data_IF_180055485525
#
_entry.id   IF_180055485525
#
_cell.length_a   1.000
_cell.length_b   1.000
_cell.length_c   1.000
_cell.angle_alpha   90.00
_cell.angle_beta   90.00
_cell.angle_gamma   90.00
#
_symmetry.space_group_name_H-M   'P 1'
#
loop_
_entity.id
_entity.type
_entity.pdbx_description
1 polymer ?
#
# COMPACT_ATOMS: atom_id res chain seq x y z
N UNK A 1 4.88 18.31 -25.29
CA UNK A 1 5.09 17.08 -25.11
C UNK A 1 4.43 16.71 -23.09
N UNK A 2 3.20 16.68 -23.38
CA UNK A 2 2.76 16.00 -21.97
C UNK A 2 3.08 14.52 -21.68
N UNK A 3 4.09 14.51 -20.26
CA UNK A 3 4.75 13.59 -20.10
C UNK A 3 3.29 13.03 -18.95
N UNK A 4 2.89 12.52 -19.00
CA UNK A 4 1.53 11.80 -17.85
C UNK A 4 2.41 11.12 -17.27
N UNK A 5 2.58 11.35 -15.99
CA UNK A 5 3.54 10.43 -14.86
C UNK A 5 2.30 10.00 -13.62
N UNK A 6 2.27 8.72 -13.93
CA UNK A 6 0.99 8.39 -13.31
C UNK A 6 1.22 7.14 -12.14
N UNK A 7 1.06 6.96 -11.34
CA UNK A 7 1.55 5.89 -10.38
C UNK A 7 1.04 4.41 -10.64
N UNK A 8 1.38 3.47 -10.12
CA UNK A 8 1.27 1.91 -10.62
C UNK A 8 -0.34 1.58 -10.57
N UNK A 9 -1.12 2.55 -9.94
CA UNK A 9 -2.82 2.39 -10.13
C UNK A 9 -3.41 3.63 -10.55
N UNK A 10 -2.52 4.09 -11.87
CA UNK A 10 -2.39 5.22 -12.96
C UNK A 10 -3.48 5.93 -12.60
N UNK A 11 -3.47 6.63 -11.23
CA UNK A 11 -3.49 8.36 -10.77
C UNK A 11 -2.24 8.89 -11.29
N UNK A 12 -2.70 10.32 -11.33
CA UNK A 12 -1.22 11.41 -11.86
C UNK A 12 -0.72 11.79 -10.32
N UNK A 13 0.47 11.71 -10.78
CA UNK A 13 1.31 12.36 -9.77
C UNK A 13 1.63 13.63 -9.43
N UNK A 14 1.32 13.92 -8.44
CA UNK A 14 1.13 15.74 -8.01
C UNK A 14 2.67 15.81 -7.37
N UNK A 15 3.29 17.24 -8.18
CA UNK A 15 4.27 17.43 -6.73
C UNK A 15 4.35 18.14 -5.31
N UNK A 16 5.02 17.06 -4.35
CA UNK A 16 4.41 17.44 -2.44
C UNK A 16 3.55 16.18 -2.54
N UNK A 17 3.13 15.69 -3.55
CA UNK A 17 2.15 14.64 -3.13
C UNK A 17 2.34 13.33 -2.47
N UNK A 18 2.06 12.87 -1.57
CA UNK A 18 2.42 11.40 -0.72
C UNK A 18 2.11 10.35 -1.26
N UNK A 19 2.71 9.14 -1.27
CA UNK A 19 2.68 8.07 -2.08
C UNK A 19 3.33 7.00 -1.43
N UNK A 20 3.20 5.81 -1.47
CA UNK A 20 3.61 4.28 -1.25
C UNK A 20 4.31 3.73 -2.02
N UNK A 21 5.80 3.19 -1.28
CA UNK A 21 6.15 1.96 -2.74
C UNK A 21 5.21 0.40 -2.23
N UNK A 22 5.71 -0.53 -3.11
CA UNK A 22 5.33 -1.59 -2.75
C UNK A 22 5.82 -2.45 -1.43
N UNK A 23 6.32 -1.70 -0.37
CA UNK A 23 6.31 -2.28 0.43
C UNK A 23 5.48 -0.99 1.64
N UNK A 24 4.45 -0.66 1.27
CA UNK A 24 3.34 0.39 2.10
C UNK A 24 4.48 1.60 2.97
N UNK A 25 5.98 1.39 2.78
CA UNK A 25 6.40 3.25 2.80
C UNK A 25 6.02 3.74 2.25
N UNK A 26 5.51 5.19 3.02
CA UNK A 26 4.78 6.73 2.54
C UNK A 26 6.34 7.67 1.79
N UNK A 27 6.22 8.16 0.84
CA UNK A 27 7.27 8.76 0.19
C UNK A 27 6.78 10.29 0.03
N UNK A 28 7.37 11.16 -0.13
CA UNK A 28 6.80 12.35 -0.46
C UNK A 28 7.55 13.12 -1.93
N UNK A 29 6.45 12.86 -3.26
CA UNK A 29 7.68 13.58 -4.31
C UNK A 29 8.03 15.15 -4.07
N UNK A 30 9.58 14.65 -4.21
CA UNK A 30 9.80 16.40 -4.95
C UNK A 30 10.98 17.10 -5.32
N UNK A 31 10.35 16.28 -6.73
CA UNK A 31 11.39 16.25 -7.92
C UNK A 31 11.26 15.13 -8.99
N UNK A 32 11.32 15.86 -9.81
CA UNK A 32 10.90 14.69 -11.25
C UNK A 32 12.40 14.91 -12.07
N UNK A 33 12.46 13.62 -12.75
CA UNK A 33 14.28 13.84 -13.28
C UNK A 33 14.18 13.24 -14.54
N UNK A 34 14.39 13.53 -15.17
CA UNK A 34 14.57 12.92 -16.94
C UNK A 34 16.06 11.91 -16.70
N UNK A 35 16.07 10.74 -16.74
CA UNK A 35 17.06 9.98 -16.73
C UNK A 35 17.70 9.68 -17.96
N UNK A 36 17.11 9.46 -19.23
CA UNK A 36 17.45 9.29 -20.41
C UNK A 36 17.47 11.15 -21.29
N UNK A 37 17.70 12.03 -20.98
CA UNK A 37 17.53 12.55 -22.11
C UNK A 37 17.90 12.81 -24.16
N UNK A 38 18.84 11.60 -24.47
CA UNK A 38 18.94 11.23 -25.04
C UNK A 38 17.91 10.92 -25.90
N UNK A 39 16.22 10.13 -25.30
CA UNK A 39 15.98 9.64 -25.77
C UNK A 39 14.25 10.07 -25.47
N UNK A 40 14.13 11.28 -24.48
CA UNK A 40 13.54 11.34 -23.70
C UNK A 40 12.37 10.76 -23.12
N UNK A 41 12.27 9.37 -23.24
CA UNK A 41 11.39 8.31 -23.29
C UNK A 41 11.15 7.28 -21.75
N UNK A 42 12.29 8.24 -20.78
CA UNK A 42 12.82 7.39 -19.39
C UNK A 42 12.76 8.50 -18.57
N UNK A 43 11.90 8.86 -17.60
CA UNK A 43 11.48 9.37 -16.34
C UNK A 43 11.78 8.70 -15.11
N UNK A 44 12.14 9.41 -14.16
CA UNK A 44 12.37 8.77 -12.77
C UNK A 44 11.91 9.90 -11.85
N UNK A 45 11.15 9.46 -10.28
CA UNK A 45 10.50 10.91 -9.65
C UNK A 45 12.20 10.75 -8.44
N UNK A 46 12.23 11.98 -7.78
CA UNK A 46 12.88 12.22 -6.56
C UNK A 46 12.21 12.19 -5.53
N UNK A 47 11.94 11.35 -4.09
CA UNK A 47 11.12 10.68 -3.77
C UNK A 47 12.04 11.50 -2.26
N UNK A 48 10.90 11.82 -1.22
CA UNK A 48 12.05 12.13 0.20
C UNK A 48 11.46 10.50 1.20
N UNK A 49 12.49 10.34 1.34
CA UNK A 49 12.36 9.07 2.85
C UNK A 49 13.14 9.75 4.40
N UNK A 50 11.73 9.61 5.07
CA UNK A 50 12.42 9.96 6.82
C UNK A 50 11.07 10.60 7.34
N UNK A 51 11.00 9.90 8.67
CA UNK A 51 10.57 10.70 9.66
C UNK A 51 11.63 11.91 10.27
N UNK A 52 11.32 13.21 9.80
CA UNK A 52 11.88 14.25 10.23
C UNK A 52 13.30 14.58 10.66
N UNK A 53 13.93 13.53 11.23
CA UNK A 53 15.52 13.77 11.65
C UNK A 53 16.67 13.14 10.23
N UNK A 54 16.25 12.22 9.04
CA UNK A 54 17.21 12.06 8.18
C UNK A 54 16.44 11.80 6.92
N UNK A 55 16.66 12.45 6.17
CA UNK A 55 15.95 13.16 4.82
C UNK A 55 17.28 12.36 4.36
N UNK A 56 16.77 11.41 3.45
CA UNK A 56 17.45 10.84 2.02
C UNK A 56 16.49 10.96 0.98
N UNK A 57 16.85 11.32 -0.10
CA UNK A 57 16.02 11.26 -1.44
C UNK A 57 16.55 10.22 -2.34
N UNK A 58 15.78 9.15 -2.22
CA UNK A 58 15.81 8.21 -3.43
C UNK A 58 14.69 8.26 -4.69
N UNK A 59 15.53 7.81 -5.59
CA UNK A 59 14.90 7.89 -7.52
C UNK A 59 14.28 6.76 -7.21
N UNK A 60 12.98 7.00 -7.41
CA UNK A 60 11.84 5.83 -7.75
C UNK A 60 11.50 5.66 -9.66
N UNK A 61 10.78 4.77 -9.70
CA UNK A 61 10.18 4.79 -10.61
C UNK A 61 8.57 5.67 -10.65
N UNK A 62 8.03 6.21 -11.34
CA UNK A 62 6.25 6.46 -11.58
C UNK A 62 5.57 5.34 -10.97
N UNK A 63 5.58 4.56 -12.26
CA UNK A 63 5.13 3.28 -11.59
C UNK A 63 5.47 1.88 -10.86
N UNK A 64 6.41 2.90 -9.66
CA UNK A 64 6.97 1.14 -8.69
C UNK A 64 6.04 2.43 -7.46
N UNK A 65 5.61 3.45 -7.56
CA UNK A 65 4.53 4.65 -6.29
C UNK A 65 2.92 3.63 -6.59
N UNK A 66 2.45 4.10 -5.46
CA UNK A 66 0.47 3.49 -5.28
C UNK A 66 0.19 4.84 -4.43
N UNK A 67 -0.80 5.28 -4.41
CA UNK A 67 -2.33 6.20 -4.52
C UNK A 67 -2.48 6.29 -2.59
N UNK A 68 -2.20 4.68 -2.57
CA UNK A 68 -2.76 4.27 -1.23
C UNK A 68 -1.69 2.56 -1.04
N UNK A 69 -1.23 2.41 0.58
CA UNK A 69 -0.70 1.48 0.79
C UNK A 69 -0.67 0.39 0.24
N UNK A 70 0.13 0.20 -0.89
CA UNK A 70 -0.73 -1.77 -1.29
C UNK A 70 -0.54 -2.74 -0.19
N UNK A 71 -0.78 -3.99 -0.52
CA UNK A 71 -0.87 -4.71 0.21
C UNK A 71 0.63 -5.49 -0.04
N UNK A 72 0.96 -6.44 1.45
CA UNK A 72 2.42 -6.55 1.47
C UNK A 72 2.52 -7.73 1.80
N UNK A 73 3.17 -8.96 1.69
CA UNK A 73 3.46 -10.14 2.39
C UNK A 73 3.85 -9.94 3.82
N UNK A 74 4.49 -8.87 4.04
CA UNK A 74 5.04 -8.62 5.59
C UNK A 74 3.79 -8.47 5.99
N UNK A 75 2.41 -7.60 5.70
CA UNK A 75 1.51 -6.70 6.29
C UNK A 75 0.80 -8.03 6.32
N UNK A 76 0.31 -8.64 5.27
CA UNK A 76 -0.70 -9.92 5.47
C UNK A 76 -0.04 -11.14 6.38
N UNK A 77 1.27 -11.05 6.86
CA UNK A 77 1.60 -11.58 7.96
C UNK A 77 1.53 -10.80 9.34
N UNK A 78 1.90 -10.12 9.63
CA UNK A 78 1.31 -9.29 10.42
C UNK A 78 0.14 -8.51 10.88
N UNK A 79 -0.94 -8.78 10.06
CA UNK A 79 -2.12 -9.33 10.23
C UNK A 79 -2.73 -10.64 10.93
N UNK A 80 -1.93 -11.67 9.84
CA UNK A 80 -2.33 -13.07 10.94
C UNK A 80 -1.75 -13.64 11.69
N UNK A 81 -0.63 -12.83 12.24
CA UNK A 81 0.16 -13.00 13.33
C UNK A 81 -0.88 -12.39 14.80
N UNK A 82 -1.47 -11.10 14.49
CA UNK A 82 -2.28 -10.58 15.36
C UNK A 82 -3.81 -11.54 15.80
N UNK A 83 -4.35 -11.77 14.76
CA UNK A 83 -5.12 -12.71 14.86
C UNK A 83 -4.58 -13.86 15.43
N UNK A 84 -3.47 -14.63 15.02
CA UNK A 84 -3.10 -15.44 15.77
C UNK A 84 -2.66 -15.54 16.91
N UNK A 85 -2.46 -14.52 17.77
CA UNK A 85 -1.77 -14.29 19.16
C UNK A 85 -3.36 -13.85 20.39
N UNK A 86 -4.27 -13.39 18.97
CA UNK A 86 -5.44 -13.28 20.38
C UNK A 86 -5.81 -14.42 20.75
N UNK A 87 -6.31 -14.28 22.41
CA UNK A 87 -7.30 -14.51 23.30
C UNK A 87 -8.46 -15.33 22.91
N UNK A 88 -8.79 -14.25 22.38
CA UNK A 88 -10.71 -13.98 21.60
C UNK A 88 -10.89 -12.80 20.28
N UNK A 89 -11.69 -13.65 19.80
CA UNK A 89 -11.89 -12.51 18.79
C UNK A 89 -10.50 -12.65 17.70
N UNK A 90 -10.35 -13.42 16.83
CA UNK A 90 -9.38 -13.72 15.91
C UNK A 90 -9.18 -13.12 14.58
N UNK A 91 -10.87 -13.46 14.59
CA UNK A 91 -11.21 -12.33 13.48
C UNK A 91 -11.25 -11.12 13.39
N UNK A 92 -11.54 -10.61 14.37
CA UNK A 92 -11.32 -9.41 14.93
C UNK A 92 -9.81 -8.92 14.63
N UNK A 93 -9.32 -9.14 15.58
CA UNK A 93 -7.80 -9.44 15.39
C UNK A 93 -6.92 -8.93 14.59
N UNK A 94 -7.39 -9.75 13.59
CA UNK A 94 -6.72 -10.08 12.24
C UNK A 94 -7.26 -9.03 11.58
N UNK A 95 -8.19 -8.03 11.67
CA UNK A 95 -8.67 -6.70 11.21
C UNK A 95 -8.32 -5.57 11.91
N UNK A 96 -7.42 -6.21 12.85
CA UNK A 96 -6.59 -4.59 13.76
C UNK A 96 -7.81 -4.13 14.83
N UNK A 97 -9.05 -4.61 14.80
CA UNK A 97 -10.62 -4.39 15.68
C UNK A 97 -10.81 -4.44 17.08
N UNK A 98 -11.08 -4.40 17.76
CA UNK A 98 -11.92 -4.04 18.96
C UNK A 98 -12.51 -5.55 19.11
N UNK A 99 -13.14 -6.13 19.89
CA UNK A 99 -14.04 -7.36 20.07
C UNK A 99 -15.74 -6.65 20.26
N UNK A 100 -15.53 -5.39 20.61
CA UNK A 100 -16.37 -4.36 20.99
C UNK A 100 -17.13 -3.18 19.59
N UNK A 101 -16.44 -3.26 18.85
CA UNK A 101 -16.71 -2.25 17.70
C UNK A 101 -16.74 -2.76 16.25
N UNK A 102 -18.17 -3.22 16.78
CA UNK A 102 -18.64 -3.98 14.93
C UNK A 102 -19.42 -3.27 14.45
N UNK A 103 -19.91 -1.86 15.37
CA UNK A 103 -20.39 -0.71 14.14
C UNK A 103 -19.98 -0.49 12.93
N UNK A 104 -19.01 -0.40 12.59
CA UNK A 104 -18.22 0.00 11.38
C UNK A 104 -17.57 -1.52 10.48
N UNK A 105 -17.46 -1.92 11.47
CA UNK A 105 -17.00 -3.05 10.89
C UNK A 105 -16.82 -3.90 9.75
N UNK A 106 -16.36 -4.09 8.47
CA UNK A 106 -15.92 -4.64 7.70
C UNK A 106 -16.67 -6.10 7.45
N UNK A 107 -16.68 -6.85 8.48
CA UNK A 107 -17.47 -8.18 8.81
C UNK A 107 -19.05 -7.26 8.42
N UNK A 108 -19.93 -7.64 7.84
CA UNK A 108 -21.04 -7.11 7.62
C UNK A 108 -21.59 -7.85 8.23
N UNK A 109 -23.15 -7.18 8.94
CA UNK A 109 -23.51 -7.91 10.30
C UNK A 109 -24.71 -9.49 9.76
N UNK A 110 -24.45 -9.31 8.55
CA UNK A 110 -24.79 -11.05 7.73
C UNK A 110 -23.89 -11.86 7.38
N UNK A 111 -22.88 -11.84 8.07
CA UNK A 111 -21.77 -13.17 7.98
C UNK A 111 -21.09 -13.27 9.78
N UNK A 112 -20.86 -14.46 9.61
CA UNK A 112 -19.50 -14.51 10.42
C UNK A 112 -18.18 -13.72 10.46
N UNK A 113 -17.29 -13.72 11.19
CA UNK A 113 -16.09 -13.18 11.28
C UNK A 113 -14.98 -13.54 10.60
N UNK A 114 -15.24 -14.79 10.56
CA UNK A 114 -14.23 -15.72 10.24
C UNK A 114 -14.16 -16.03 8.74
N UNK A 115 -15.74 -16.94 8.41
CA UNK A 115 -16.29 -16.54 6.91
C UNK A 115 -15.26 -15.16 6.03
N UNK A 116 -15.52 -13.68 6.90
CA UNK A 116 -15.23 -12.60 6.24
C UNK A 116 -13.22 -12.44 6.06
N UNK A 117 -12.76 -12.81 7.39
CA UNK A 117 -11.34 -12.91 6.88
C UNK A 117 -10.68 -13.80 6.29
N UNK A 118 -11.36 -14.69 6.26
CA UNK A 118 -11.10 -16.39 4.85
C UNK A 118 -10.96 -15.47 3.85
N UNK A 119 -11.84 -14.72 3.41
CA UNK A 119 -12.10 -14.82 2.54
C UNK A 119 -11.30 -12.79 1.63
N UNK A 120 -10.84 -12.21 2.34
CA UNK A 120 -10.38 -11.24 2.38
C UNK A 120 -8.38 -11.69 2.90
N UNK A 121 -8.39 -12.70 3.49
CA UNK A 121 -7.15 -13.20 3.52
C UNK A 121 -6.20 -14.23 1.61
N UNK A 122 -7.66 -14.69 1.37
CA UNK A 122 -7.95 -15.50 -0.13
C UNK A 122 -7.60 -13.88 -0.93
N UNK A 123 -8.34 -13.05 -1.22
CA UNK A 123 -8.00 -12.20 -2.42
C UNK A 123 -6.65 -11.62 -1.91
N UNK A 124 -6.20 -11.08 -0.72
CA UNK A 124 -4.95 -10.54 -0.96
C UNK A 124 -3.80 -11.25 -1.12
N UNK A 125 -3.66 -12.64 -0.81
CA UNK A 125 -2.95 -13.82 -1.27
C UNK A 125 -3.16 -13.38 -2.97
N UNK A 126 -4.23 -13.22 -3.53
CA UNK A 126 -4.20 -13.20 -5.37
C UNK A 126 -3.53 -12.11 -5.75
N UNK A 127 -3.86 -11.17 -4.99
CA UNK A 127 -3.30 -9.70 -5.06
C UNK A 127 -1.93 -9.78 -4.99
N UNK A 128 -1.53 -10.41 -4.24
CA UNK A 128 0.24 -10.34 -3.84
C UNK A 128 0.90 -11.22 -4.84
N UNK A 129 0.21 -12.36 -5.58
CA UNK A 129 0.78 -13.03 -6.44
C UNK A 129 0.32 -12.47 -7.80
N UNK A 130 -0.46 -11.17 -7.99
CA UNK A 130 -0.36 -10.91 -9.29
C UNK A 130 -1.39 -11.30 -10.25
N UNK A 131 -2.62 -11.75 -9.51
CA UNK A 131 -3.93 -12.79 -10.13
C UNK A 131 -4.98 -11.36 -10.22
N UNK A 132 -4.69 -10.53 -9.60
CA UNK A 132 -6.37 -9.65 -9.50
C UNK A 132 -5.06 -8.29 -9.46
N UNK A 133 -5.53 -6.82 -10.29
CA UNK A 133 -5.00 -5.72 -10.49
C UNK A 133 -6.39 -4.69 -10.03
#
# INVERSE_FOLDING_TARGET
>A
MNIDIKTADGEEIEFGGSYYDGRGTEHRVVGIRLTDYRHITKVSLSCLVGKVENLCCVSMRPNELYSTPPDSWEKLEEDLDRGADALNYEACAYFGMSACDCSSCIADKGGTCERVAMRDILTRIRMLRGEVK
#
